data_IF_293946681371
#
_entry.id   IF_293946681371
#
_cell.length_a   1.000
_cell.length_b   1.000
_cell.length_c   1.000
_cell.angle_alpha   90.00
_cell.angle_beta   90.00
_cell.angle_gamma   90.00
#
_symmetry.space_group_name_H-M   'P 1'
#
loop_
_entity.id
_entity.type
_entity.pdbx_description
1 polymer ?
#
# COMPACT_ATOMS: atom_id res chain seq x y z
N UNK A 1 7.39 4.99 -29.54
CA UNK A 1 7.43 4.80 -28.26
C UNK A 1 7.65 3.25 -27.83
N UNK A 2 8.72 3.25 -27.77
CA UNK A 2 8.81 1.48 -27.11
C UNK A 2 8.35 1.65 -25.82
N UNK A 3 7.71 0.46 -25.24
CA UNK A 3 7.75 -0.33 -24.08
C UNK A 3 9.35 -0.06 -23.16
N UNK A 4 8.89 0.19 -22.03
CA UNK A 4 9.96 -0.02 -20.84
C UNK A 4 9.50 -1.44 -20.45
N UNK A 5 10.55 -2.27 -20.64
CA UNK A 5 10.40 -3.57 -19.65
C UNK A 5 11.76 -4.12 -18.61
N UNK A 6 11.75 -4.21 -17.42
CA UNK A 6 12.45 -4.70 -16.56
C UNK A 6 12.14 -5.77 -15.94
N UNK A 7 12.85 -7.29 -16.16
CA UNK A 7 12.78 -8.33 -15.26
C UNK A 7 13.82 -8.39 -14.46
N UNK A 8 13.32 -8.13 -13.17
CA UNK A 8 14.27 -8.50 -12.08
C UNK A 8 15.23 -9.68 -12.13
N UNK A 9 14.75 -10.60 -12.32
CA UNK A 9 15.73 -11.98 -12.10
C UNK A 9 16.77 -11.39 -13.14
N UNK A 10 17.28 -10.99 -13.59
CA UNK A 10 18.23 -9.84 -14.44
C UNK A 10 18.96 -9.23 -14.04
N UNK A 11 18.49 -8.78 -12.49
CA UNK A 11 19.15 -7.83 -11.47
C UNK A 11 20.50 -8.30 -10.79
N UNK A 12 21.47 -7.84 -10.96
CA UNK A 12 22.69 -8.42 -10.52
C UNK A 12 22.69 -8.73 -9.23
N UNK A 13 22.44 -9.95 -8.96
CA UNK A 13 22.87 -10.38 -7.32
C UNK A 13 24.26 -10.61 -7.01
N UNK A 14 24.67 -9.20 -6.32
CA UNK A 14 25.87 -9.30 -5.55
C UNK A 14 25.43 -10.84 -4.19
N UNK A 15 26.74 -11.29 -4.56
CA UNK A 15 27.07 -12.82 -3.67
C UNK A 15 27.31 -11.71 -2.46
N UNK A 16 26.34 -11.71 -1.32
CA UNK A 16 26.45 -11.25 0.28
C UNK A 16 27.82 -12.42 0.64
N UNK A 17 28.78 -11.98 0.76
CA UNK A 17 29.72 -12.84 1.39
C UNK A 17 29.80 -13.18 2.87
N UNK A 18 29.27 -14.77 2.96
CA UNK A 18 28.54 -15.63 3.74
C UNK A 18 29.67 -14.74 5.07
N UNK A 19 29.54 -14.34 5.91
CA UNK A 19 30.08 -14.27 7.44
C UNK A 19 28.36 -13.88 7.96
N UNK A 20 27.56 -14.61 8.46
CA UNK A 20 26.37 -14.77 9.05
C UNK A 20 26.42 -15.76 9.87
N UNK A 21 26.71 -15.64 11.13
CA UNK A 21 27.13 -17.21 12.34
C UNK A 21 26.12 -18.16 12.67
N UNK A 22 25.59 -18.12 11.85
CA UNK A 22 24.16 -19.14 11.74
C UNK A 22 23.71 -19.92 9.76
N UNK A 23 24.11 -21.18 10.12
CA UNK A 23 24.11 -21.41 8.72
C UNK A 23 22.89 -21.66 7.78
N UNK A 24 22.00 -20.87 7.94
CA UNK A 24 21.13 -21.07 6.80
C UNK A 24 21.16 -20.64 5.56
N UNK A 25 20.87 -21.24 4.48
CA UNK A 25 20.45 -20.46 3.27
C UNK A 25 19.84 -19.61 2.91
N UNK A 26 20.79 -18.37 2.74
CA UNK A 26 19.93 -17.35 1.81
C UNK A 26 18.92 -17.53 1.27
N UNK A 27 17.73 -17.35 1.23
CA UNK A 27 16.27 -17.59 0.71
C UNK A 27 16.63 -16.68 -0.27
N UNK A 28 16.53 -18.27 -1.54
CA UNK A 28 16.42 -17.63 -2.95
C UNK A 28 14.87 -16.66 -3.03
N UNK A 29 14.67 -15.45 -2.88
CA UNK A 29 13.90 -14.56 -3.29
C UNK A 29 13.38 -14.80 -4.55
N UNK A 30 11.73 -14.99 -4.60
CA UNK A 30 11.33 -15.06 -5.61
C UNK A 30 11.40 -13.82 -7.14
N UNK A 31 12.14 -13.06 -6.72
CA UNK A 31 12.38 -11.84 -7.17
C UNK A 31 11.16 -10.95 -7.83
N UNK A 32 10.47 -11.13 -6.42
CA UNK A 32 8.83 -10.33 -7.09
C UNK A 32 8.90 -9.02 -5.53
N UNK A 33 8.62 -8.18 -6.98
CA UNK A 33 8.14 -6.45 -6.61
C UNK A 33 7.32 -6.07 -5.36
N UNK A 34 8.01 -5.57 -4.21
CA UNK A 34 7.42 -5.72 -3.08
C UNK A 34 6.68 -3.95 -3.10
N UNK A 35 7.34 -2.81 -3.51
CA UNK A 35 7.06 -1.41 -3.34
C UNK A 35 7.82 -0.30 -4.50
N UNK A 36 7.58 -0.01 -5.21
CA UNK A 36 7.65 0.79 -6.07
C UNK A 36 7.15 2.11 -5.98
N UNK A 37 8.15 3.10 -6.58
CA UNK A 37 7.39 4.87 -6.52
C UNK A 37 8.06 5.41 -7.95
N UNK A 38 7.78 6.20 -8.75
CA UNK A 38 8.04 7.44 -9.13
C UNK A 38 8.44 8.67 -8.26
N UNK A 39 9.72 9.42 -8.62
CA UNK A 39 9.53 11.08 -8.16
C UNK A 39 8.47 11.63 -8.31
N UNK A 40 8.34 12.58 -7.80
CA UNK A 40 7.16 13.74 -8.10
C UNK A 40 8.03 14.32 -9.48
N UNK A 41 8.94 14.63 -10.26
CA UNK A 41 9.47 15.34 -11.81
C UNK A 41 8.71 13.53 -12.69
N UNK A 42 8.57 12.68 -12.00
CA UNK A 42 8.87 11.22 -13.18
C UNK A 42 10.17 10.85 -13.82
N UNK A 43 11.38 11.93 -13.24
CA UNK A 43 12.50 11.41 -13.78
C UNK A 43 13.42 10.42 -13.07
N UNK A 44 13.26 9.71 -11.72
CA UNK A 44 13.45 8.71 -11.23
C UNK A 44 12.36 8.01 -11.03
N UNK A 45 12.19 6.28 -11.10
CA UNK A 45 11.95 5.34 -10.28
C UNK A 45 12.32 4.58 -9.84
N UNK A 46 11.93 3.94 -8.23
CA UNK A 46 12.33 3.13 -7.65
C UNK A 46 11.67 1.91 -7.38
N UNK A 47 12.19 0.61 -7.15
CA UNK A 47 11.75 -0.44 -6.35
C UNK A 47 12.18 -1.27 -5.54
N UNK A 48 11.68 -1.93 -4.94
CA UNK A 48 12.29 -2.96 -3.74
C UNK A 48 11.89 -4.54 -4.54
N UNK A 49 12.20 -5.43 -4.02
CA UNK A 49 11.48 -6.85 -4.33
C UNK A 49 12.66 -7.74 -3.24
N UNK A 50 11.40 -8.77 -3.19
CA UNK A 50 11.54 -10.25 -1.28
C UNK A 50 13.37 -10.57 -1.91
N UNK A 51 14.24 -10.48 -2.91
CA UNK A 51 15.83 -10.61 -2.45
C UNK A 51 16.00 -9.42 -2.18
N UNK A 52 15.54 -8.07 -1.59
CA UNK A 52 15.64 -6.79 -0.85
C UNK A 52 16.86 -6.10 -1.25
N UNK A 53 16.71 -6.01 -2.91
CA UNK A 53 17.27 -5.55 -3.36
C UNK A 53 16.55 -3.78 -3.83
N UNK A 54 17.09 -2.51 -3.82
CA UNK A 54 16.72 -1.06 -4.36
C UNK A 54 17.30 -0.81 -5.19
N UNK A 55 16.37 -0.97 -6.53
CA UNK A 55 16.89 -0.92 -8.15
C UNK A 55 15.98 0.89 -8.24
N UNK A 56 16.83 1.77 -8.41
CA UNK A 56 16.66 3.03 -9.09
C UNK A 56 17.04 3.20 -10.32
N UNK A 57 16.21 3.70 -11.36
CA UNK A 57 16.47 4.27 -12.47
C UNK A 57 15.80 5.60 -12.88
N UNK A 58 17.04 6.02 -13.71
CA UNK A 58 16.42 7.25 -14.23
C UNK A 58 15.46 7.22 -15.24
N UNK A 59 14.33 7.96 -15.73
CA UNK A 59 13.33 7.65 -16.35
C UNK A 59 13.72 8.46 -17.76
N UNK A 60 13.94 9.43 -18.03
CA UNK A 60 14.28 10.33 -18.60
C UNK A 60 15.92 10.63 -18.74
N UNK A 61 15.89 10.67 -20.78
CA UNK A 61 15.68 10.56 -21.50
C UNK A 61 15.36 9.11 -21.99
N UNK A 62 16.29 8.48 -21.42
CA UNK A 62 15.96 7.11 -21.28
C UNK A 62 15.89 6.06 -20.16
N UNK A 63 15.11 5.06 -20.17
CA UNK A 63 15.04 4.15 -18.74
C UNK A 63 16.67 3.46 -18.23
N UNK A 64 17.31 3.81 -17.78
CA UNK A 64 18.64 3.89 -17.18
C UNK A 64 18.87 3.04 -15.60
N UNK A 65 19.36 2.26 -14.96
CA UNK A 65 19.87 1.05 -14.14
C UNK A 65 20.67 2.51 -13.65
N UNK A 66 20.58 3.47 -12.85
CA UNK A 66 21.69 3.71 -11.88
C UNK A 66 22.12 3.33 -10.99
N UNK A 67 21.71 2.42 -10.08
CA UNK A 67 22.19 1.47 -9.34
C UNK A 67 21.03 0.17 -8.50
N UNK A 68 21.92 -0.84 -7.84
CA UNK A 68 21.04 -1.90 -7.61
C UNK A 68 21.65 -1.81 -5.92
N UNK A 69 21.18 -1.56 -4.70
CA UNK A 69 21.71 -1.17 -3.36
C UNK A 69 20.76 -2.19 -2.65
N UNK A 70 21.39 -2.30 -1.27
CA UNK A 70 20.78 -3.81 -0.49
C UNK A 70 19.80 -3.23 0.56
N UNK A 71 18.45 -3.92 0.93
CA UNK A 71 17.89 -3.21 1.65
C UNK A 71 18.22 -4.11 3.32
N UNK A 72 17.42 -3.56 4.26
CA UNK A 72 18.22 -4.44 5.33
C UNK A 72 16.91 -5.47 5.63
N UNK A 73 15.75 -5.14 5.71
CA UNK A 73 14.59 -6.23 5.81
C UNK A 73 13.92 -5.97 4.10
N UNK A 74 12.70 -6.56 4.08
CA UNK A 74 11.51 -7.11 3.48
C UNK A 74 11.07 -5.30 3.44
N UNK A 75 11.09 -5.05 2.41
CA UNK A 75 10.51 -3.43 2.12
C UNK A 75 8.80 -3.77 2.19
N UNK A 76 7.91 -2.69 2.49
CA UNK A 76 6.46 -2.28 2.91
C UNK A 76 5.98 -1.61 2.37
N UNK A 77 6.82 -0.48 2.04
CA UNK A 77 6.62 0.44 1.20
C UNK A 77 7.98 1.51 1.05
N UNK A 78 7.83 2.26 -0.01
CA UNK A 78 8.39 3.35 -0.64
C UNK A 78 8.11 4.67 -1.08
N UNK A 79 9.11 5.43 -0.96
CA UNK A 79 8.46 7.17 -1.54
C UNK A 79 10.16 8.04 -1.77
N UNK A 80 9.94 8.45 -3.02
CA UNK A 80 11.02 9.81 -3.34
C UNK A 80 10.82 10.89 -2.42
N UNK A 81 11.60 11.58 -2.24
CA UNK A 81 11.84 12.99 -1.52
C UNK A 81 11.04 13.53 -2.67
N UNK A 82 10.27 15.04 -2.26
CA UNK A 82 10.16 15.95 -3.42
C UNK A 82 11.33 16.90 -3.43
N UNK A 83 12.15 16.87 -2.93
CA UNK A 83 13.66 17.20 -3.55
C UNK A 83 14.72 16.52 -4.06
N UNK A 84 13.46 15.63 -4.62
CA UNK A 84 14.33 14.12 -5.45
C UNK A 84 15.79 13.64 -5.06
N UNK A 85 16.16 13.79 -3.89
CA UNK A 85 17.22 13.70 -3.04
C UNK A 85 17.37 12.42 -2.52
N UNK A 86 16.65 12.15 -1.73
CA UNK A 86 16.89 10.38 -1.46
C UNK A 86 14.99 9.77 -1.74
N UNK A 87 15.26 8.91 -1.44
CA UNK A 87 14.39 7.20 -1.18
C UNK A 87 14.31 6.77 0.02
N UNK A 88 13.09 7.06 0.59
CA UNK A 88 12.58 6.58 1.91
C UNK A 88 12.12 5.12 1.82
N UNK A 89 12.73 4.20 2.43
CA UNK A 89 12.03 2.40 2.35
C UNK A 89 12.06 2.18 3.95
N UNK A 90 9.87 1.91 3.95
CA UNK A 90 9.92 1.43 5.25
C UNK A 90 9.92 -0.19 5.32
N UNK A 91 10.34 -0.93 6.11
CA UNK A 91 10.14 -2.24 6.48
C UNK A 91 9.51 -3.11 7.38
N UNK A 92 10.03 -4.44 7.47
CA UNK A 92 9.33 -5.36 8.00
C UNK A 92 9.40 -5.19 9.62
N UNK A 93 10.41 -4.55 10.22
CA UNK A 93 11.25 -4.87 11.62
C UNK A 93 10.94 -3.85 12.24
N UNK A 94 9.79 -2.41 11.35
CA UNK A 94 9.76 -0.93 11.82
C UNK A 94 10.58 -0.17 11.73
N UNK A 95 11.43 0.17 10.38
CA UNK A 95 12.39 0.74 10.01
C UNK A 95 11.90 1.63 9.07
N UNK A 96 12.48 3.03 9.28
CA UNK A 96 13.04 3.37 7.63
C UNK A 96 13.93 3.87 7.70
N UNK A 97 14.75 3.33 6.04
CA UNK A 97 15.53 4.04 5.85
C UNK A 97 15.79 5.06 4.54
N UNK A 98 16.75 5.76 4.40
CA UNK A 98 16.93 6.73 3.78
C UNK A 98 18.19 6.38 2.69
N UNK A 99 17.81 6.38 0.99
CA UNK A 99 19.10 5.99 0.33
C UNK A 99 19.17 7.29 -0.70
N UNK A 100 20.17 7.90 -0.51
CA UNK A 100 20.50 9.35 -1.47
C UNK A 100 20.49 8.23 -3.10
N UNK A 101 19.97 9.35 -3.86
CA UNK A 101 19.77 9.90 -5.48
C UNK A 101 20.87 9.94 -5.70
N UNK A 102 21.42 11.22 -5.53
CA UNK A 102 22.49 11.73 -5.69
C UNK A 102 24.01 10.84 -5.80
N UNK A 103 24.05 10.39 -4.80
CA UNK A 103 25.28 8.92 -4.15
C UNK A 103 24.70 7.78 -4.34
N UNK A 104 24.20 7.25 -5.31
CA UNK A 104 23.74 5.82 -5.80
C UNK A 104 24.42 5.03 -5.13
N UNK A 105 25.54 4.79 -4.69
CA UNK A 105 26.24 3.52 -4.25
C UNK A 105 26.26 3.73 -2.47
N UNK A 106 25.43 5.23 -2.19
CA UNK A 106 26.12 5.21 -0.30
C UNK A 106 25.03 3.88 0.06
N UNK A 107 25.46 3.36 1.11
CA UNK A 107 24.43 2.50 2.00
C UNK A 107 23.03 3.33 2.35
N UNK A 108 21.84 2.43 3.35
CA UNK A 108 20.93 3.05 3.73
C UNK A 108 21.13 3.91 5.21
N UNK A 109 20.81 4.99 5.38
CA UNK A 109 21.13 5.33 6.52
C UNK A 109 19.65 4.97 7.35
N UNK A 110 19.53 4.76 8.64
CA UNK A 110 18.54 4.70 9.46
C UNK A 110 18.08 6.18 10.17
N UNK A 111 16.74 6.49 9.73
CA UNK A 111 15.96 7.82 9.87
C UNK A 111 15.59 7.40 11.15
N UNK A 112 14.41 6.45 10.91
CA UNK A 112 13.31 6.31 12.56
C UNK A 112 13.39 4.77 12.31
N UNK A 113 12.81 4.33 13.38
CA UNK A 113 11.68 3.08 14.03
C UNK A 113 10.52 2.90 14.79
N UNK A 114 10.11 1.97 14.63
CA UNK A 114 9.18 1.29 15.58
C UNK A 114 8.95 0.11 16.36
N UNK A 115 8.31 -0.42 17.18
CA UNK A 115 8.61 -1.58 17.68
C UNK A 115 7.80 -2.34 17.00
N UNK A 116 6.68 -1.84 15.69
CA UNK A 116 5.92 -2.22 15.47
C UNK A 116 6.56 -2.35 13.90
N UNK A 117 5.44 -3.62 12.82
CA UNK A 117 5.62 -3.61 11.35
C UNK A 117 4.97 -2.25 11.07
N UNK A 118 5.98 -1.78 10.28
CA UNK A 118 5.54 -0.51 9.51
C UNK A 118 4.70 -1.11 8.14
N UNK A 119 3.77 -0.82 8.18
CA UNK A 119 3.03 -1.10 6.46
C UNK A 119 2.99 0.28 5.13
N UNK A 120 3.05 1.36 5.76
CA UNK A 120 3.59 2.68 4.79
C UNK A 120 4.00 3.86 5.27
N UNK A 121 4.34 4.30 4.47
CA UNK A 121 5.26 5.62 4.68
C UNK A 121 4.70 6.59 3.78
N UNK A 122 4.88 7.31 4.22
CA UNK A 122 4.27 9.19 3.36
C UNK A 122 5.35 9.94 3.58
N UNK A 123 5.56 11.02 2.58
CA UNK A 123 6.07 12.50 3.06
C UNK A 123 5.33 13.71 2.83
N UNK A 124 5.19 14.61 3.74
CA UNK A 124 4.58 15.83 3.32
C UNK A 124 5.25 16.07 2.15
N UNK A 125 4.19 17.25 1.35
CA UNK A 125 4.71 17.90 -0.06
C UNK A 125 5.56 18.71 -0.10
N UNK A 126 6.20 19.35 1.43
CA UNK A 126 7.19 20.14 1.63
C UNK A 126 8.70 19.08 2.10
N UNK A 127 8.55 17.99 2.51
CA UNK A 127 9.56 17.49 2.50
C UNK A 127 9.86 17.61 4.31
N UNK A 128 9.18 17.91 5.01
CA UNK A 128 9.55 18.61 6.34
C UNK A 128 8.51 17.40 7.24
N UNK A 129 8.34 16.36 6.91
CA UNK A 129 7.39 15.39 7.86
C UNK A 129 7.39 13.82 6.72
N UNK A 130 7.71 13.28 7.95
CA UNK A 130 7.71 11.57 7.18
C UNK A 130 6.50 11.19 8.29
N UNK A 131 5.67 10.39 7.25
CA UNK A 131 4.29 10.20 8.40
C UNK A 131 4.57 8.36 8.51
N UNK A 132 4.28 7.45 9.18
CA UNK A 132 4.78 6.19 9.18
C UNK A 132 2.64 5.76 9.71
N UNK A 133 2.79 4.60 8.84
CA UNK A 133 1.59 4.18 9.22
C UNK A 133 1.82 2.32 9.70
N UNK A 134 1.84 2.06 11.25
CA UNK A 134 2.03 0.56 11.89
C UNK A 134 0.49 -0.09 12.18
N UNK A 135 1.64 -1.48 12.12
CA UNK A 135 0.38 -2.47 12.50
C UNK A 135 -0.21 -2.43 13.76
N UNK A 136 -0.19 -1.54 14.56
CA UNK A 136 -0.54 -1.37 15.95
C UNK A 136 -1.41 -0.19 16.39
N UNK A 137 -1.83 0.12 14.87
CA UNK A 137 -2.95 1.41 15.06
C UNK A 137 -2.26 2.02 15.00
N UNK A 138 -1.12 3.09 14.66
CA UNK A 138 -0.75 4.27 14.57
C UNK A 138 -0.34 4.50 13.45
N UNK A 139 -1.22 5.87 13.51
CA UNK A 139 0.08 6.88 12.07
C UNK A 139 1.00 7.64 13.08
N UNK A 140 2.14 7.82 12.67
CA UNK A 140 3.20 8.80 13.75
C UNK A 140 3.78 9.71 12.38
N UNK A 141 3.49 10.84 12.97
CA UNK A 141 4.09 11.86 12.14
C UNK A 141 5.12 12.58 12.94
N UNK A 142 6.47 12.53 12.08
CA UNK A 142 7.80 13.08 12.55
C UNK A 142 8.67 14.43 11.69
N UNK A 143 9.57 15.13 12.33
CA UNK A 143 10.26 15.71 11.10
C UNK A 143 11.37 15.38 10.62
N UNK A 144 11.09 15.63 9.44
CA UNK A 144 12.24 14.36 8.48
C UNK A 144 13.29 15.12 8.70
N UNK A 145 13.86 16.29 9.11
CA UNK A 145 15.17 17.11 9.47
C UNK A 145 15.45 16.36 10.50
N UNK A 146 15.02 16.02 11.37
CA UNK A 146 14.89 15.32 13.17
C UNK A 146 14.19 14.44 13.58
N UNK A 147 14.04 13.29 13.25
CA UNK A 147 13.21 12.28 13.02
C UNK A 147 12.53 11.90 14.60
N UNK A 148 13.73 12.14 15.04
CA UNK A 148 13.62 11.74 16.93
C UNK A 148 12.20 12.76 17.24
N UNK A 149 12.23 14.08 16.67
CA UNK A 149 10.88 14.60 17.08
C UNK A 149 9.63 14.58 16.31
N UNK A 150 8.92 13.69 17.43
CA UNK A 150 7.12 13.33 17.57
C UNK A 150 7.08 14.42 17.44
N UNK A 151 5.95 14.69 16.08
CA UNK A 151 5.01 15.94 16.42
C UNK A 151 3.74 15.64 16.34
N UNK A 152 2.96 14.41 16.13
CA UNK A 152 1.92 14.05 16.37
C UNK A 152 1.29 12.87 16.58
N UNK A 153 0.32 12.04 16.54
CA UNK A 153 -0.24 11.06 16.24
C UNK A 153 -1.64 11.12 16.26
N UNK A 154 -2.28 10.27 14.94
CA UNK A 154 -3.20 11.00 14.30
C UNK A 154 -3.97 9.28 14.82
N UNK A 155 -4.65 8.90 16.17
CA UNK A 155 -5.21 7.81 16.92
C UNK A 155 -6.79 7.77 16.25
N UNK A 156 -7.05 6.55 16.13
CA UNK A 156 -8.43 6.27 16.13
C UNK A 156 -8.90 4.87 15.42
N UNK A 157 -8.22 4.87 14.62
CA UNK A 157 -7.98 2.75 14.35
C UNK A 157 -8.17 2.19 15.13
N UNK A 158 -8.67 0.89 15.02
CA UNK A 158 -8.67 0.02 15.53
C UNK A 158 -8.69 -1.35 15.27
N UNK A 159 -7.59 -1.33 14.03
CA UNK A 159 -6.55 -2.35 13.55
C UNK A 159 -5.95 -1.94 12.61
N UNK A 160 -4.63 -2.83 11.97
CA UNK A 160 -3.64 -2.08 11.48
C UNK A 160 -4.03 -1.06 10.01
N UNK A 161 -3.11 -0.20 10.26
CA UNK A 161 -3.34 0.76 9.05
C UNK A 161 -2.44 0.54 8.08
N UNK A 162 -3.24 0.12 6.51
CA UNK A 162 -2.91 -0.68 5.62
C UNK A 162 -2.42 0.65 4.72
N UNK A 163 -2.79 1.77 4.54
CA UNK A 163 -2.57 2.59 3.65
C UNK A 163 -2.51 4.35 4.31
N UNK A 164 -1.33 4.73 3.79
CA UNK A 164 -1.88 6.50 3.94
C UNK A 164 -1.12 7.13 3.15
N UNK A 165 -1.95 8.47 2.78
CA UNK A 165 -1.65 9.04 1.61
C UNK A 165 -1.84 10.57 1.95
N UNK A 166 -0.82 11.49 1.76
CA UNK A 166 -0.79 13.14 2.07
C UNK A 166 -1.63 13.57 0.87
N UNK A 167 -2.70 14.51 0.93
CA UNK A 167 -3.41 15.03 -0.10
C UNK A 167 -1.94 15.86 -0.73
N UNK A 168 -2.18 16.28 -2.01
CA UNK A 168 -1.40 17.02 -2.62
C UNK A 168 -2.04 18.38 -2.61
N UNK A 169 -2.87 18.82 -2.74
CA UNK A 169 -3.45 20.04 -3.07
C UNK A 169 -3.92 20.57 -1.87
N UNK A 170 -4.05 20.35 -0.86
CA UNK A 170 -4.51 20.16 1.13
C UNK A 170 -3.16 20.11 1.74
N UNK A 171 -2.13 20.11 2.04
CA UNK A 171 -1.08 19.61 2.37
C UNK A 171 -0.73 19.14 3.82
N UNK A 172 -2.13 19.86 4.71
CA UNK A 172 -2.30 19.83 6.10
C UNK A 172 -2.85 18.44 6.11
N UNK A 173 -3.78 17.68 5.30
CA UNK A 173 -4.48 16.84 5.10
C UNK A 173 -3.66 15.44 5.15
N UNK A 174 -4.26 14.03 5.72
CA UNK A 174 -3.69 13.15 4.91
C UNK A 174 -4.93 12.45 5.51
N UNK A 175 -5.13 11.24 4.28
CA UNK A 175 -6.07 10.50 4.15
C UNK A 175 -5.64 8.96 4.43
N UNK A 176 -6.38 7.88 5.22
CA UNK A 176 -5.56 6.50 5.95
C UNK A 176 -6.72 5.31 5.98
N UNK A 177 -6.29 4.28 5.64
CA UNK A 177 -7.37 3.10 5.69
C UNK A 177 -6.43 2.14 6.53
N UNK A 178 -7.77 1.16 7.01
CA UNK A 178 -7.71 0.45 8.07
C UNK A 178 -7.99 -0.64 7.90
N UNK A 179 -8.05 -1.96 8.40
CA UNK A 179 -8.47 -3.44 8.60
C UNK A 179 -9.34 -3.36 9.49
N UNK A 180 -9.46 -2.38 10.40
CA UNK A 180 -10.91 -1.57 10.93
C UNK A 180 -12.35 -1.36 9.89
N UNK A 181 -11.68 -1.46 7.98
CA UNK A 181 -12.74 -1.57 7.55
C UNK A 181 -13.20 0.29 7.78
N UNK A 182 -12.50 1.40 8.09
CA UNK A 182 -12.49 2.79 8.11
C UNK A 182 -11.45 3.51 7.02
N UNK A 183 -12.31 4.52 6.32
CA UNK A 183 -11.31 5.43 6.04
C UNK A 183 -11.01 6.60 6.89
N UNK A 184 -10.12 6.89 7.27
CA UNK A 184 -10.24 8.56 8.08
C UNK A 184 -9.05 9.74 7.40
N UNK A 185 -9.89 10.86 7.76
CA UNK A 185 -9.35 12.25 7.37
C UNK A 185 -8.50 12.73 8.58
N UNK A 186 -7.28 13.41 8.20
CA UNK A 186 -6.91 13.88 9.71
C UNK A 186 -6.42 15.37 9.32
N UNK A 187 -6.18 16.11 10.32
CA UNK A 187 -5.55 17.70 10.21
C UNK A 187 -3.91 16.48 11.00
N UNK A 188 -2.90 16.47 10.02
CA UNK A 188 -1.95 15.34 10.26
C UNK A 188 -1.27 15.99 11.31
N UNK A 189 -0.82 17.23 11.29
CA UNK A 189 0.11 18.06 12.16
C UNK A 189 -0.79 18.12 13.81
N UNK A 190 -1.90 18.22 14.09
CA UNK A 190 -2.41 18.40 15.46
C UNK A 190 -2.96 17.45 15.72
N UNK A 191 -3.06 15.89 14.82
CA UNK A 191 -3.44 14.37 14.88
C UNK A 191 -4.83 14.36 15.39
N UNK A 192 -5.57 15.18 14.43
CA UNK A 192 -7.58 15.48 14.81
C UNK A 192 -7.90 14.48 13.54
N UNK A 193 -8.96 13.71 13.93
CA UNK A 193 -9.80 13.19 13.24
C UNK A 193 -10.92 14.36 12.57
N UNK A 194 -10.90 14.74 11.84
CA UNK A 194 -11.68 15.37 11.08
C UNK A 194 -12.71 14.57 9.73
N UNK A 195 -12.59 13.85 9.50
CA UNK A 195 -14.07 12.38 9.05
C UNK A 195 -13.07 11.40 8.99
N UNK A 196 -14.52 10.30 9.25
CA UNK A 196 -14.48 9.03 8.96
C UNK A 196 -15.78 8.28 8.59
N UNK A 197 -15.15 7.34 7.59
CA UNK A 197 -16.44 6.39 6.89
C UNK A 197 -15.93 4.93 7.03
N UNK A 198 -17.40 4.52 7.49
CA UNK A 198 -17.30 2.90 7.68
C UNK A 198 -17.30 2.86 5.88
N UNK A 199 -16.27 1.53 4.94
CA UNK A 199 -16.61 1.21 3.80
C UNK A 199 -17.48 0.09 3.66
N UNK A 200 -18.07 -0.54 5.39
CA UNK A 200 -19.36 -1.94 5.32
C UNK A 200 -20.30 -0.84 4.45
N UNK A 201 -20.42 0.37 5.05
CA UNK A 201 -22.03 1.21 4.59
C UNK A 201 -21.64 1.26 2.69
N UNK A 202 -20.70 1.58 2.70
CA UNK A 202 -20.59 1.64 0.69
C UNK A 202 -20.27 0.86 -0.11
N UNK A 203 -19.07 -0.01 0.26
CA UNK A 203 -18.78 -1.58 -0.67
C UNK A 203 -19.19 -2.32 -0.57
N UNK A 204 -20.43 -2.41 0.39
CA UNK A 204 -21.38 -3.77 1.39
C UNK A 204 -22.06 -3.90 0.52
N UNK A 205 -22.49 -5.10 -0.13
CA UNK A 205 -24.09 -6.00 -0.60
C UNK A 205 -24.89 -5.37 0.66
N UNK A 206 -26.58 -5.02 0.05
CA UNK A 206 -27.18 -4.67 1.32
C UNK A 206 -27.49 -6.25 2.31
N UNK A 207 -26.87 -7.08 1.76
CA UNK A 207 -26.73 -8.65 2.10
C UNK A 207 -25.81 -9.15 2.44
N UNK A 208 -24.67 -8.53 3.08
CA UNK A 208 -23.26 -8.66 3.13
C UNK A 208 -23.29 -9.48 4.46
N UNK A 209 -22.72 -10.59 4.79
CA UNK A 209 -22.36 -11.11 6.20
C UNK A 209 -21.71 -10.15 7.15
N UNK A 210 -21.93 -10.29 8.13
CA UNK A 210 -21.50 -9.22 9.34
C UNK A 210 -20.25 -9.08 9.63
N UNK A 211 -19.48 -10.01 9.39
CA UNK A 211 -18.28 -10.03 9.61
C UNK A 211 -17.48 -9.40 8.31
N UNK A 212 -17.63 -8.79 7.19
CA UNK A 212 -16.90 -8.59 5.86
C UNK A 212 -15.84 -7.89 6.54
N UNK A 213 -14.63 -8.05 6.10
CA UNK A 213 -13.77 -7.16 6.18
C UNK A 213 -13.25 -6.17 4.90
N UNK A 214 -12.74 -4.83 4.94
CA UNK A 214 -12.70 -4.11 3.84
C UNK A 214 -11.11 -3.57 3.42
N UNK A 215 -9.97 -4.75 3.82
CA UNK A 215 -8.53 -3.85 3.55
C UNK A 215 -8.20 -3.49 2.80
N UNK A 216 -7.75 -1.78 2.31
CA UNK A 216 -7.46 -1.10 1.12
C UNK A 216 -5.99 -1.36 0.96
N UNK A 217 -5.86 -1.93 -0.25
CA UNK A 217 -4.46 -2.06 -0.78
C UNK A 217 -4.15 -1.28 -1.25
N UNK A 218 -5.01 -0.14 -2.55
CA UNK A 218 -4.52 1.13 -2.86
C UNK A 218 -5.46 2.26 -2.87
N UNK A 219 -4.52 3.19 -2.49
CA UNK A 219 -5.50 5.08 -2.73
C UNK A 219 -4.76 5.37 -3.75
N UNK A 220 -5.09 5.81 -4.64
CA UNK A 220 -4.61 6.81 -6.02
C UNK A 220 -5.55 8.02 -5.78
N UNK A 221 -5.08 9.13 -6.45
CA UNK A 221 -5.58 10.28 -5.91
C UNK A 221 -5.63 11.58 -7.92
N UNK A 222 -6.47 12.44 -7.74
CA UNK A 222 -6.52 12.84 -8.97
C UNK A 222 -6.82 14.06 -8.52
N UNK A 223 -5.81 15.16 -8.65
CA UNK A 223 -5.41 16.17 -8.42
C UNK A 223 -7.10 17.33 -9.10
N UNK A 224 -6.74 17.14 -10.44
CA UNK A 224 -8.31 17.64 -11.07
C UNK A 224 -9.20 17.06 -10.67
N UNK A 225 -10.08 17.43 -9.94
CA UNK A 225 -11.49 17.91 -9.55
C UNK A 225 -11.08 16.75 -8.44
N UNK A 226 -10.00 16.21 -7.75
CA UNK A 226 -10.35 16.60 -6.24
C UNK A 226 -10.39 14.83 -5.87
N UNK A 227 -10.36 14.07 -6.91
CA UNK A 227 -11.10 12.53 -6.66
C UNK A 227 -9.95 11.32 -6.04
N UNK A 228 -10.47 10.79 -5.69
CA UNK A 228 -10.16 9.67 -4.62
C UNK A 228 -10.61 8.52 -5.07
N UNK A 229 -9.74 7.51 -5.51
CA UNK A 229 -9.79 5.90 -5.58
C UNK A 229 -9.64 5.32 -4.98
N UNK A 230 -9.89 4.19 -4.09
CA UNK A 230 -9.42 2.85 -3.21
C UNK A 230 -10.01 1.91 -4.07
N UNK A 231 -9.14 0.69 -3.88
CA UNK A 231 -8.98 -0.78 -3.83
C UNK A 231 -9.33 -1.24 -2.69
N UNK A 232 -10.68 -2.16 -2.58
CA UNK A 232 -9.96 -2.92 -1.57
C UNK A 232 -9.19 -4.45 -1.65
N UNK A 233 -8.33 -5.18 -1.26
CA UNK A 233 -7.90 -6.03 -1.40
C UNK A 233 -9.17 -7.18 -1.28
N UNK A 234 -8.40 -8.73 -2.66
CA UNK A 234 -9.66 -9.32 -2.74
C UNK A 234 -11.07 -9.06 -2.83
N UNK A 235 -11.57 -7.99 -3.03
CA UNK A 235 -12.55 -7.50 -3.44
C UNK A 235 -12.96 -6.75 -4.57
N UNK A 236 -13.80 -7.30 -5.59
CA UNK A 236 -13.79 -7.06 -7.08
C UNK A 236 -14.28 -5.96 -7.20
N UNK A 237 -13.78 -4.33 -6.65
CA UNK A 237 -14.46 -3.01 -6.15
C UNK A 237 -13.73 -1.96 -6.31
N UNK A 238 -13.62 -0.90 -7.10
CA UNK A 238 -12.92 -0.03 -6.80
C UNK A 238 -14.11 0.90 -6.39
N UNK A 239 -13.85 1.51 -5.06
CA UNK A 239 -14.61 2.82 -4.98
C UNK A 239 -14.15 4.22 -4.74
N UNK A 240 -14.56 5.09 -5.67
CA UNK A 240 -14.43 6.61 -6.27
C UNK A 240 -15.18 6.89 -4.81
N UNK A 241 -14.03 8.30 -4.54
CA UNK A 241 -14.98 9.52 -3.71
C UNK A 241 -13.94 11.02 -4.27
N UNK A 242 -14.85 11.71 -3.92
CA UNK A 242 -14.84 13.43 -4.02
C UNK A 242 -14.16 13.46 -2.51
N UNK A 243 -13.04 14.47 -2.70
CA UNK A 243 -12.79 15.37 -1.30
C UNK A 243 -13.54 16.65 -1.68
N UNK A 244 -14.57 16.81 -0.51
CA UNK A 244 -14.84 18.21 -0.05
C UNK A 244 -13.74 18.89 1.02
N UNK A 245 -13.00 19.53 0.57
CA UNK A 245 -11.95 20.23 1.15
C UNK A 245 -12.66 21.07 2.12
N UNK A 246 -13.66 22.07 1.55
CA UNK A 246 -13.96 22.89 2.57
C UNK A 246 -15.00 22.49 3.96
N UNK A 247 -15.70 21.35 3.58
CA UNK A 247 -16.42 20.52 4.87
C UNK A 247 -15.44 19.26 5.24
N UNK A 248 -14.24 19.20 4.94
CA UNK A 248 -13.06 18.44 5.37
C UNK A 248 -13.85 16.93 5.10
N UNK A 249 -14.01 16.44 4.35
CA UNK A 249 -14.57 15.10 4.18
C UNK A 249 -15.02 14.65 2.62
N UNK A 250 -14.97 12.96 2.57
CA UNK A 250 -15.06 12.11 1.77
C UNK A 250 -15.95 11.64 1.22
N UNK A 251 -16.98 12.60 0.07
CA UNK A 251 -18.36 12.21 -0.54
C UNK A 251 -18.18 11.18 -1.64
N UNK A 252 -18.72 10.09 -1.13
CA UNK A 252 -18.58 8.97 -1.93
C UNK A 252 -19.53 9.41 -3.58
N UNK A 253 -18.82 9.10 -4.78
CA UNK A 253 -19.53 9.22 -5.51
C UNK A 253 -19.77 8.07 -6.79
N UNK A 254 -18.57 6.73 -6.90
CA UNK A 254 -19.55 5.89 -7.73
C UNK A 254 -18.49 4.63 -7.08
N UNK A 255 -19.12 3.45 -6.96
CA UNK A 255 -18.70 2.11 -7.47
C UNK A 255 -19.04 1.40 -7.96
N UNK A 256 -17.31 0.97 -8.74
CA UNK A 256 -17.16 -0.09 -10.15
C UNK A 256 -16.95 -1.22 -9.53
N UNK A 257 -18.03 -2.49 -10.01
CA UNK A 257 -17.80 -3.65 -9.90
C UNK A 257 -17.35 -4.02 -10.74
N UNK A 258 -16.33 -4.92 -10.91
CA UNK A 258 -15.68 -5.97 -11.45
C UNK A 258 -15.76 -7.06 -11.31
N UNK A 259 -15.54 -8.27 -12.31
CA UNK A 259 -15.61 -10.11 -12.23
C UNK A 259 -14.65 -10.34 -11.34
N UNK A 260 -13.82 -9.74 -11.45
CA UNK A 260 -12.37 -10.75 -11.45
C UNK A 260 -11.78 -9.36 -10.21
N UNK A 261 -10.53 -9.84 -9.14
CA UNK A 261 -10.15 -9.16 -8.93
C UNK A 261 -8.93 -8.36 -9.30
N UNK A 262 -8.88 -7.41 -8.75
CA UNK A 262 -7.96 -6.23 -9.35
C UNK A 262 -6.48 -6.42 -8.65
N UNK A 263 -5.87 -6.18 -9.26
CA UNK A 263 -4.09 -5.89 -8.70
C UNK A 263 -3.77 -4.39 -8.53
N UNK A 264 -4.06 -3.71 -8.97
CA UNK A 264 -3.54 -2.22 -9.36
C UNK A 264 -4.58 -1.23 -9.92
N UNK A 265 -4.35 0.06 -9.23
CA UNK A 265 -5.21 0.87 -10.20
C UNK A 265 -4.69 2.54 -10.11
N UNK A 266 -4.78 3.26 -10.87
CA UNK A 266 -3.83 4.61 -11.33
C UNK A 266 -4.84 5.59 -11.91
N UNK A 267 -4.68 7.14 -11.28
CA UNK A 267 -5.66 8.00 -12.02
C UNK A 267 -4.22 8.22 -13.36
N UNK A 268 -4.95 9.44 -14.03
CA UNK A 268 -3.97 9.96 -15.04
C UNK A 268 -4.23 11.41 -14.66
N UNK A 269 -3.67 12.24 -14.90
CA UNK A 269 -3.33 13.56 -14.40
C UNK A 269 -4.95 14.17 -15.09
N UNK A 270 -5.75 13.81 -16.26
CA UNK A 270 -6.19 13.93 -16.83
C UNK A 270 -7.78 13.87 -16.23
N UNK A 271 -7.68 12.60 -15.24
CA UNK A 271 -8.56 12.42 -14.46
C UNK A 271 -8.86 10.61 -14.97
N UNK A 272 -9.12 10.54 -15.86
CA UNK A 272 -8.96 9.24 -16.26
C UNK A 272 -8.41 8.15 -15.84
N UNK A 273 -8.97 6.85 -15.50
CA UNK A 273 -8.89 5.87 -13.93
C UNK A 273 -8.11 4.67 -14.91
N UNK A 274 -7.33 4.03 -14.83
CA UNK A 274 -6.57 3.00 -15.01
C UNK A 274 -6.84 1.54 -14.30
N UNK A 275 -7.29 0.70 -14.26
CA UNK A 275 -7.31 -0.78 -13.36
C UNK A 275 -7.05 -1.55 -14.31
N UNK A 276 -6.07 -2.48 -13.50
CA UNK A 276 -5.26 -3.32 -13.84
C UNK A 276 -6.09 -4.63 -13.14
N UNK A 277 -6.30 -6.03 -13.98
CA UNK A 277 -6.98 -7.07 -13.02
C UNK A 277 -6.27 -8.47 -13.71
N UNK A 278 -7.16 -9.47 -12.72
CA UNK A 278 -6.66 -11.30 -12.94
C UNK A 278 -7.62 -11.65 -14.21
N UNK A 279 -8.04 -10.72 -14.86
CA UNK A 279 -9.16 -11.04 -16.48
C UNK A 279 -8.13 -11.38 -17.67
N UNK A 280 -7.53 -12.37 -18.12
CA UNK A 280 -6.97 -12.44 -19.07
C UNK A 280 -6.84 -11.94 -20.15
N UNK A 281 -8.54 -12.00 -20.44
CA UNK A 281 -9.15 -11.33 -21.86
C UNK A 281 -9.10 -10.04 -21.72
N UNK A 282 -9.31 -9.01 -21.09
CA UNK A 282 -9.48 -7.99 -20.42
C UNK A 282 -8.50 -7.20 -19.26
N UNK A 283 -7.20 -7.57 -19.46
CA UNK A 283 -6.79 -7.46 -17.92
C UNK A 283 -6.32 -6.10 -17.76
N UNK A 284 -6.33 -5.08 -18.49
CA UNK A 284 -6.63 -3.72 -18.56
C UNK A 284 -7.63 -2.67 -18.94
N UNK A 285 -8.52 -2.37 -18.11
CA UNK A 285 -9.58 -1.31 -18.38
C UNK A 285 -9.12 0.14 -18.04
N UNK A 286 -9.20 0.90 -18.89
CA UNK A 286 -9.67 2.31 -18.88
C UNK A 286 -11.01 2.42 -18.38
N UNK A 287 -11.12 3.96 -17.58
CA UNK A 287 -12.51 4.64 -17.16
C UNK A 287 -12.33 5.95 -17.46
N UNK A 288 -13.25 6.87 -18.07
CA UNK A 288 -13.09 8.20 -18.20
C UNK A 288 -14.36 8.81 -17.14
N UNK A 289 -14.03 9.77 -16.86
CA UNK A 289 -14.83 10.80 -15.89
C UNK A 289 -15.56 11.07 -17.07
N UNK A 290 -17.33 11.01 -16.80
CA UNK A 290 -18.41 11.65 -18.12
C UNK A 290 -19.54 11.64 -17.12
N UNK A 291 -20.40 12.91 -17.16
CA UNK A 291 -20.97 13.40 -16.23
C UNK A 291 -21.46 12.84 -14.75
N UNK A 292 -20.21 12.93 -14.41
CA UNK A 292 -19.49 12.78 -12.30
C UNK A 292 -19.19 11.39 -12.17
N UNK A 293 -19.29 10.12 -13.23
CA UNK A 293 -19.00 9.24 -13.26
C UNK A 293 -18.14 8.18 -14.40
N UNK A 294 -17.60 8.01 -13.68
CA UNK A 294 -16.24 6.89 -14.46
C UNK A 294 -17.00 5.66 -15.07
N UNK A 295 -17.09 6.07 -16.90
CA UNK A 295 -17.20 4.92 -17.87
C UNK A 295 -16.08 4.14 -18.44
N UNK A 296 -16.08 2.97 -18.80
CA UNK A 296 -15.37 2.10 -19.25
C UNK A 296 -15.06 2.53 -20.61
N UNK A 297 -13.87 2.79 -21.39
CA UNK A 297 -13.41 3.28 -22.53
C UNK A 297 -13.25 2.23 -23.53
N UNK A 298 -13.13 1.85 -24.73
CA UNK A 298 -12.92 0.69 -25.49
C UNK A 298 -11.66 1.23 -26.41
N UNK A 299 -12.04 2.20 -27.14
CA UNK A 299 -11.65 2.92 -28.18
C UNK A 299 -10.25 3.05 -28.08
N UNK A 300 -10.09 3.24 -27.09
CA UNK A 300 -8.48 4.29 -26.70
C UNK A 300 -7.27 3.13 -27.26
N UNK A 301 -6.35 4.01 -28.33
CA UNK A 301 -5.41 3.03 -28.98
C UNK A 301 -4.14 2.58 -27.55
N UNK A 302 -3.94 3.59 -26.90
CA UNK A 302 -2.90 3.17 -25.68
C UNK A 302 -3.43 2.18 -25.01
N UNK A 303 -4.73 1.91 -24.36
CA UNK A 303 -5.14 0.83 -24.28
C UNK A 303 -5.55 -0.48 -24.62
N UNK A 304 -5.26 -0.25 -25.90
CA UNK A 304 -5.41 -1.56 -27.17
C UNK A 304 -3.96 -2.12 -27.12
N UNK A 305 -3.13 -1.15 -27.01
CA UNK A 305 -1.40 -1.41 -27.64
C UNK A 305 -1.33 -2.28 -26.04
N UNK A 306 -1.36 -1.67 -24.77
CA UNK A 306 -1.43 -2.04 -23.56
C UNK A 306 -1.66 -3.66 -23.04
N UNK A 307 -2.92 -3.22 -23.40
CA UNK A 307 -3.29 -4.59 -22.88
C UNK A 307 -3.11 -5.98 -24.14
N UNK A 308 -3.16 -5.79 -25.34
CA UNK A 308 -2.31 -6.74 -25.68
C UNK A 308 -1.05 -7.06 -25.48
N UNK A 309 -0.17 -6.32 -25.05
CA UNK A 309 0.96 -6.54 -24.26
C UNK A 309 0.97 -7.31 -23.46
N UNK A 310 0.23 -6.95 -22.32
CA UNK A 310 0.20 -7.70 -20.95
C UNK A 310 -0.37 -8.86 -21.88
N UNK A 311 -1.14 -9.34 -22.61
CA UNK A 311 -1.86 -10.35 -22.68
C UNK A 311 -0.87 -11.41 -23.71
N UNK A 312 0.04 -11.04 -24.41
CA UNK A 312 1.21 -11.78 -24.61
C UNK A 312 2.17 -12.28 -24.13
N UNK A 313 1.73 -11.43 -22.75
CA UNK A 313 3.20 -11.98 -21.84
C UNK A 313 1.87 -12.04 -20.89
N UNK A 314 0.83 -12.33 -20.52
CA UNK A 314 0.34 -13.08 -19.79
C UNK A 314 0.72 -14.28 -18.51
N UNK A 315 1.38 -15.17 -19.26
CA UNK A 315 2.69 -16.58 -18.28
C UNK A 315 3.15 -15.87 -17.39
N UNK A 316 3.68 -14.41 -17.23
CA UNK A 316 4.62 -13.81 -16.13
C UNK A 316 3.30 -13.93 -14.92
N UNK A 317 2.29 -13.79 -15.03
CA UNK A 317 1.10 -13.35 -13.89
C UNK A 317 0.41 -14.52 -13.68
N UNK A 318 0.39 -15.74 -13.74
CA UNK A 318 -0.20 -16.80 -13.96
C UNK A 318 -0.03 -17.07 -12.23
N UNK A 319 1.43 -16.79 -11.51
CA UNK A 319 1.49 -17.53 -10.24
C UNK A 319 0.63 -16.59 -9.56
N UNK A 320 0.17 -14.88 -9.34
CA UNK A 320 -0.67 -14.12 -8.85
C UNK A 320 -2.24 -14.30 -9.47
N UNK A 321 -2.87 -14.93 -10.38
CA UNK A 321 -3.81 -15.54 -10.54
C UNK A 321 -4.77 -16.11 -9.36
N UNK A 322 -5.41 -16.12 -8.53
CA UNK A 322 -6.38 -16.61 -7.67
C UNK A 322 -5.40 -15.97 -5.94
N UNK A 323 -4.29 -15.56 -6.32
CA UNK A 323 -3.32 -15.33 -4.82
C UNK A 323 -4.30 -14.89 -3.71
N UNK A 324 -4.16 -15.23 -2.53
CA UNK A 324 -5.19 -15.21 -1.26
C UNK A 324 -4.49 -13.37 -0.66
N UNK A 325 -5.84 -13.23 0.02
CA UNK A 325 -5.38 -11.90 0.69
C UNK A 325 -4.06 -11.68 1.54
N UNK A 326 -3.63 -10.94 1.38
CA UNK A 326 -1.93 -10.30 1.78
C UNK A 326 -1.90 -9.57 3.15
N UNK A 327 -3.59 -9.32 3.74
CA UNK A 327 -3.43 -8.47 4.61
C UNK A 327 -4.45 -9.68 5.88
N UNK A 328 -4.61 -10.94 5.30
CA UNK A 328 -5.47 -11.89 6.23
C UNK A 328 -4.49 -12.08 7.60
N UNK A 329 -3.00 -12.29 7.51
CA UNK A 329 -1.99 -12.67 8.25
C UNK A 329 -1.86 -11.46 9.36
N UNK A 330 -2.41 -9.77 9.02
CA UNK A 330 -2.15 -9.15 9.93
C UNK A 330 -3.13 -8.70 10.77
N UNK A 331 -4.63 -9.46 10.84
CA UNK A 331 -5.67 -9.29 11.59
C UNK A 331 -5.47 -10.04 12.73
N UNK A 332 -5.62 -9.77 14.02
CA UNK A 332 -4.85 -10.11 15.54
C UNK A 332 -6.31 -10.95 15.52
N UNK A 333 -5.63 -12.22 16.13
CA UNK A 333 -6.45 -13.59 16.25
C UNK A 333 -7.25 -13.39 17.63
N UNK A 334 -8.72 -13.10 17.93
CA UNK A 334 -9.47 -13.24 19.03
C UNK A 334 -9.19 -14.55 19.52
N UNK A 335 -8.69 -14.39 20.69
CA UNK A 335 -8.99 -16.18 21.65
C UNK A 335 -9.64 -15.70 22.83
N UNK A 336 -10.97 -16.24 22.60
CA UNK A 336 -11.80 -16.14 23.88
C UNK A 336 -11.32 -16.88 24.98
N UNK A 337 -10.54 -16.11 25.73
CA UNK A 337 -9.90 -16.98 27.10
C UNK A 337 -10.93 -17.00 27.85
N UNK A 338 -12.22 -16.21 27.87
CA UNK A 338 -12.99 -16.67 28.74
C UNK A 338 -14.23 -17.53 28.09
N UNK A 339 -15.15 -17.99 27.52
CA UNK A 339 -15.16 -18.96 26.77
C UNK A 339 -14.74 -20.26 27.19
N UNK A 340 -13.84 -20.41 26.60
CA UNK A 340 -12.90 -21.43 26.83
C UNK A 340 -11.97 -21.45 28.18
N UNK A 341 -12.06 -20.94 29.36
CA UNK A 341 -12.21 -20.98 30.21
C UNK A 341 -13.37 -21.67 31.47
N UNK A 342 -14.46 -21.03 31.13
CA UNK A 342 -15.79 -21.47 31.63
C UNK A 342 -16.17 -22.78 30.89
N UNK A 343 -16.12 -23.16 29.80
CA UNK A 343 -16.15 -24.41 29.22
C UNK A 343 -15.17 -25.26 30.10
N UNK A 344 -13.87 -25.05 30.18
CA UNK A 344 -12.76 -25.73 31.05
C UNK A 344 -13.57 -26.16 32.73
N UNK A 345 -13.96 -24.83 33.10
CA UNK A 345 -14.59 -25.04 34.59
C UNK A 345 -16.00 -25.73 34.54
N UNK A 346 -16.45 -25.89 33.82
CA UNK A 346 -18.11 -26.61 33.85
C UNK A 346 -17.60 -28.38 33.80
N UNK A 347 -16.45 -28.24 32.95
CA UNK A 347 -16.05 -29.88 32.96
C UNK A 347 -15.70 -30.08 34.06
N UNK A 348 -15.03 -29.61 34.75
CA UNK A 348 -14.10 -29.52 36.08
C UNK A 348 -15.46 -29.79 37.24
N UNK A 349 -16.55 -29.19 36.96
CA UNK A 349 -17.70 -29.30 37.81
C UNK A 349 -18.58 -30.40 37.40
N UNK A 350 -18.43 -30.96 36.16
CA UNK A 350 -19.41 -32.01 35.98
C UNK A 350 -18.68 -33.23 36.34
N UNK A 351 -17.09 -33.44 35.91
CA UNK A 351 -16.05 -34.35 36.81
C UNK A 351 -16.27 -34.64 38.26
N UNK A 352 -15.94 -33.42 39.07
CA UNK A 352 -16.55 -33.61 40.27
C UNK A 352 -17.74 -34.08 40.77
N UNK A 353 -19.12 -34.01 40.09
CA UNK A 353 -20.47 -34.49 40.53
C UNK A 353 -20.24 -35.70 40.21
N UNK A 354 -19.61 -36.77 38.76
CA UNK A 354 -19.12 -38.06 38.62
C UNK A 354 -18.39 -38.64 39.77
N UNK A 355 -17.34 -38.17 40.47
CA UNK A 355 -16.89 -38.86 41.41
C UNK A 355 -17.74 -38.73 42.36
N UNK A 356 -18.81 -37.72 42.83
CA UNK A 356 -19.63 -38.13 44.17
C UNK A 356 -20.65 -38.84 44.19
N UNK A 357 -21.19 -39.34 43.01
CA UNK A 357 -22.33 -40.54 43.04
C UNK A 357 -21.37 -41.92 42.60
#
# INVERSE_FOLDING_TARGET
DSLFVYDCINAEKKTLGDKGQDGKPTDKGSDDILAFAFSPSGDYFALTDDSKRLILFRTKPSWECISIRSVSRRCTSLVVTASEDKILVADKSGDVYSYSITEPQADGKLELGHLSLLLDVALSPDDQYILTADRDEKIRVSLAKAPHNIVSYCLGHREFVSKIFVIPNYPELLLSASGDSTLRLWEYKSGEEVYCCHLSTICGPETAKTDQKYPVSRITYCCQGGYVAILCDSIPTVCIFQLDAVAQQLVFRQQISLKHKVWDIAFEETGDLWILGEESEAPLQLCRPSDGQWKPVTDDKGLQKMSKYIQDNWTVFKGFVGAESHYSSLYKASFDNMAAYLQKKEERLQQQKKKRQ
#
